data_IF_576955869577
#
_entry.id   IF_576955869577
#
_cell.length_a   1.000
_cell.length_b   1.000
_cell.length_c   1.000
_cell.angle_alpha   90.00
_cell.angle_beta   90.00
_cell.angle_gamma   90.00
#
_symmetry.space_group_name_H-M   'P 1'
#
loop_
_entity.id
_entity.type
_entity.pdbx_description
1 polymer ?
#
# COMPACT_ATOMS: atom_id res chain seq x y z
N UNK A 1 16.90 -5.59 26.23
CA UNK A 1 17.79 -4.12 25.20
C UNK A 1 17.04 -5.46 23.90
N UNK A 2 16.44 -4.74 23.04
CA UNK A 2 16.36 -5.27 21.62
C UNK A 2 17.31 -5.65 20.80
N UNK A 3 17.58 -6.49 20.12
CA UNK A 3 18.72 -6.75 19.57
C UNK A 3 18.45 -5.61 18.00
N UNK A 4 19.30 -6.05 16.94
CA UNK A 4 19.65 -5.17 16.00
C UNK A 4 18.45 -5.87 14.84
N UNK A 5 18.41 -6.86 14.81
CA UNK A 5 17.20 -7.72 13.95
C UNK A 5 15.88 -7.32 14.59
N UNK A 6 15.74 -7.58 15.70
CA UNK A 6 14.33 -7.17 16.31
C UNK A 6 13.93 -6.06 16.08
N UNK A 7 14.76 -4.97 15.89
CA UNK A 7 14.34 -3.24 15.69
C UNK A 7 14.02 -3.11 14.36
N UNK A 8 14.91 -4.14 13.18
CA UNK A 8 14.67 -3.90 11.56
C UNK A 8 13.52 -4.42 11.75
N UNK A 9 12.57 -5.62 11.92
CA UNK A 9 11.65 -6.29 11.75
C UNK A 9 10.41 -4.88 12.59
N UNK A 10 11.06 -4.41 13.33
CA UNK A 10 9.58 -3.79 14.07
C UNK A 10 9.79 -2.53 13.09
N UNK A 11 11.06 -2.24 12.66
CA UNK A 11 10.78 -0.38 12.07
C UNK A 11 10.08 -1.20 10.33
N UNK A 12 10.27 -2.28 9.52
CA UNK A 12 9.83 -3.03 8.66
C UNK A 12 7.71 -2.93 8.66
N UNK A 13 7.88 -3.61 10.07
CA UNK A 13 6.73 -3.71 10.36
C UNK A 13 5.57 -2.09 10.78
N UNK A 14 6.45 -1.14 11.39
CA UNK A 14 5.82 0.33 11.31
C UNK A 14 5.22 0.66 10.24
N UNK A 15 6.76 0.80 9.02
CA UNK A 15 6.35 0.74 8.10
C UNK A 15 5.68 0.61 7.00
N UNK A 16 5.12 -0.77 7.02
CA UNK A 16 4.27 -1.39 6.09
C UNK A 16 2.86 -0.67 6.60
N UNK A 17 2.51 -0.61 7.68
CA UNK A 17 1.37 -0.29 8.63
C UNK A 17 0.58 1.30 8.05
N UNK A 18 2.17 2.01 7.68
CA UNK A 18 1.74 4.03 7.66
C UNK A 18 1.69 3.72 6.16
N UNK A 19 2.25 2.86 5.60
CA UNK A 19 2.30 2.71 3.83
C UNK A 19 0.62 1.95 3.76
N UNK A 20 0.34 1.51 4.46
CA UNK A 20 -1.14 1.03 4.19
C UNK A 20 -2.19 2.28 4.77
N UNK A 21 -1.68 2.58 5.69
CA UNK A 21 -2.78 3.64 5.97
C UNK A 21 -2.78 5.16 5.25
N UNK A 22 -1.83 5.17 4.69
CA UNK A 22 -1.51 6.16 3.20
C UNK A 22 -2.32 5.89 2.09
N UNK A 23 -2.27 4.31 1.73
CA UNK A 23 -2.82 3.88 0.55
C UNK A 23 -4.68 3.48 1.03
N UNK A 24 -4.78 3.37 1.79
CA UNK A 24 -6.05 3.52 2.41
C UNK A 24 -6.78 5.46 2.22
N UNK A 25 -6.04 6.19 2.88
CA UNK A 25 -6.13 7.40 2.71
C UNK A 25 -6.34 8.19 1.34
N UNK A 26 -5.23 7.76 0.27
CA UNK A 26 -5.45 8.07 -1.39
C UNK A 26 -6.49 7.58 -1.75
N UNK A 27 -6.94 6.22 -1.35
CA UNK A 27 -8.15 5.19 -1.99
C UNK A 27 -9.77 6.12 -1.43
N UNK A 28 -9.72 6.29 -0.55
CA UNK A 28 -11.00 6.96 -0.23
C UNK A 28 -10.70 8.19 -0.78
N UNK A 29 -9.87 8.99 -0.71
CA UNK A 29 -10.23 10.44 -1.34
C UNK A 29 -10.38 9.63 -3.14
N UNK A 30 -10.16 8.92 -3.38
CA UNK A 30 -10.34 8.50 -4.83
C UNK A 30 -12.00 8.25 -5.00
N UNK A 31 -12.59 7.56 -3.84
CA UNK A 31 -13.85 7.04 -3.93
C UNK A 31 -13.54 6.05 -4.30
N UNK A 32 -12.11 4.97 -4.10
CA UNK A 32 -12.32 3.22 -4.72
C UNK A 32 -12.51 2.48 -3.34
N UNK A 33 -13.47 1.87 -3.04
CA UNK A 33 -13.25 1.07 -2.17
C UNK A 33 -12.86 -0.53 -2.22
N UNK A 34 -11.70 -0.53 -1.95
CA UNK A 34 -10.53 -1.97 -1.99
C UNK A 34 -10.75 -2.61 -0.24
N UNK A 35 -12.09 -2.66 0.15
CA UNK A 35 -12.33 -3.78 1.62
C UNK A 35 -11.29 -4.29 2.09
N UNK A 36 -10.84 -5.16 1.22
CA UNK A 36 -10.00 -6.35 1.33
C UNK A 36 -8.65 -6.05 1.03
N UNK A 37 -8.17 -4.56 1.09
CA UNK A 37 -6.47 -4.26 1.48
C UNK A 37 -6.25 -4.41 2.74
N UNK A 38 -4.66 -5.04 2.68
CA UNK A 38 -4.07 -5.22 3.83
C UNK A 38 -2.82 -5.54 3.65
N UNK A 39 -2.30 -5.95 5.32
CA UNK A 39 -0.38 -5.88 5.34
C UNK A 39 -0.77 -7.54 5.24
N UNK A 40 -0.06 -8.48 4.34
CA UNK A 40 0.20 -9.41 5.07
C UNK A 40 1.06 -9.29 6.08
N UNK A 41 0.54 -9.49 7.45
CA UNK A 41 1.43 -9.64 8.78
C UNK A 41 1.86 -11.21 8.72
N UNK A 42 1.22 -12.34 8.61
CA UNK A 42 1.63 -13.84 8.66
C UNK A 42 3.47 -13.95 7.68
N UNK A 43 3.05 -13.71 6.46
CA UNK A 43 4.52 -13.27 5.77
C UNK A 43 5.82 -12.73 6.42
N UNK A 44 4.74 -11.52 6.81
CA UNK A 44 6.22 -10.72 7.20
C UNK A 44 6.26 -11.14 8.62
N UNK A 45 5.92 -11.78 9.31
CA UNK A 45 6.51 -12.60 10.65
C UNK A 45 7.37 -13.72 10.12
N UNK A 46 7.24 -14.11 9.17
CA UNK A 46 8.21 -15.56 8.59
C UNK A 46 9.19 -15.30 8.21
N UNK A 47 8.72 -13.96 6.82
CA UNK A 47 10.26 -13.27 6.34
C UNK A 47 10.64 -12.27 6.72
N UNK A 48 10.44 -11.49 7.34
CA UNK A 48 10.67 -9.95 7.63
C UNK A 48 10.32 -9.31 6.38
N UNK A 49 9.40 -9.66 5.38
CA UNK A 49 8.94 -9.31 4.06
C UNK A 49 7.87 -8.35 4.40
N UNK A 50 7.24 -7.31 4.84
CA UNK A 50 5.96 -7.07 4.46
C UNK A 50 5.31 -6.72 3.69
N UNK A 51 4.20 -7.11 3.26
CA UNK A 51 3.88 -7.14 1.74
C UNK A 51 2.21 -6.60 2.00
N UNK A 52 1.91 -5.50 0.93
CA UNK A 52 0.51 -5.09 0.96
C UNK A 52 -0.35 -5.77 -0.26
N UNK A 53 -1.25 -6.15 0.83
CA UNK A 53 -2.06 -7.40 -0.32
C UNK A 53 -3.36 -6.54 -0.51
N UNK A 54 -3.98 -6.40 -1.79
CA UNK A 54 -5.12 -5.70 -2.15
C UNK A 54 -6.31 -6.57 -2.69
N UNK A 55 -6.09 -7.85 -1.97
CA UNK A 55 -7.11 -8.82 -1.93
C UNK A 55 -8.01 -9.10 -2.83
N UNK A 56 -9.22 -9.36 -2.95
CA UNK A 56 -10.41 -9.37 -4.31
C UNK A 56 -11.32 -7.75 -4.65
N UNK A 57 -10.38 -7.13 -5.68
CA UNK A 57 -11.43 -6.25 -5.94
C UNK A 57 -12.03 -6.91 -7.57
N UNK A 58 -13.19 -5.82 -7.68
CA UNK A 58 -14.02 -6.12 -8.40
C UNK A 58 -13.41 -5.02 -9.77
N UNK A 59 -13.79 -5.87 -11.10
CA UNK A 59 -13.00 -5.08 -11.84
C UNK A 59 -13.09 -3.91 -12.21
N UNK A 60 -14.57 -3.34 -12.10
CA UNK A 60 -14.90 -1.77 -12.57
C UNK A 60 -14.34 -1.04 -11.10
N UNK A 61 -14.33 -1.03 -10.20
CA UNK A 61 -12.73 -0.87 -9.16
C UNK A 61 -11.63 -0.83 -9.51
N UNK A 62 -10.98 -1.80 -9.95
CA UNK A 62 -9.63 -1.86 -11.13
C UNK A 62 -9.38 -0.61 -11.79
N UNK A 63 -10.75 -1.01 -12.68
CA UNK A 63 -10.47 0.59 -14.00
C UNK A 63 -10.39 1.60 -13.22
N UNK A 64 -11.42 2.13 -12.51
CA UNK A 64 -10.99 3.35 -11.70
C UNK A 64 -9.57 3.60 -11.06
N UNK A 65 -9.49 2.76 -10.28
CA UNK A 65 -7.44 2.54 -10.05
C UNK A 65 -6.94 3.25 -10.67
N UNK A 66 -7.00 2.42 -12.11
CA UNK A 66 -5.99 2.11 -13.43
C UNK A 66 -5.85 3.77 -13.86
N UNK A 67 -7.38 4.07 -13.74
CA UNK A 67 -7.52 5.70 -14.55
C UNK A 67 -6.71 6.97 -13.39
N UNK A 68 -6.90 6.24 -11.88
CA UNK A 68 -6.41 7.76 -11.12
C UNK A 68 -5.00 7.31 -11.11
N UNK A 69 -4.14 6.35 -11.55
CA UNK A 69 -3.13 6.27 -11.57
C UNK A 69 -2.32 6.83 -13.23
N UNK A 70 -3.62 6.95 -14.26
CA UNK A 70 -2.73 7.38 -15.53
C UNK A 70 -2.94 9.03 -15.10
N UNK A 71 -3.56 9.12 -14.43
CA UNK A 71 -3.64 10.73 -14.24
C UNK A 71 -2.87 11.14 -13.74
N UNK A 72 -2.63 10.47 -12.71
CA UNK A 72 -0.80 10.59 -11.61
C UNK A 72 0.49 10.56 -12.29
N UNK A 73 0.33 10.16 -13.55
CA UNK A 73 1.58 9.92 -14.52
C UNK A 73 1.66 10.44 -15.47
N UNK A 74 0.75 11.10 -15.85
CA UNK A 74 0.51 12.20 -16.77
C UNK A 74 0.51 13.68 -16.14
N UNK A 75 -0.03 13.67 -14.81
CA UNK A 75 0.70 14.57 -14.40
C UNK A 75 1.94 15.10 -13.73
N UNK A 76 3.27 13.95 -13.53
CA UNK A 76 4.25 14.09 -12.87
C UNK A 76 5.13 14.71 -14.28
N UNK A 77 5.03 13.77 -15.59
CA UNK A 77 4.94 14.01 -16.49
C UNK A 77 5.10 15.60 -17.21
N UNK A 78 4.68 16.45 -16.92
CA UNK A 78 3.86 18.05 -17.14
C UNK A 78 4.74 18.70 -16.00
N UNK A 79 5.23 18.02 -14.73
CA UNK A 79 5.74 18.75 -13.96
C UNK A 79 7.46 18.45 -13.97
N UNK A 80 7.93 17.65 -15.01
CA UNK A 80 9.26 17.94 -15.72
C UNK A 80 9.60 18.10 -16.49
N UNK A 81 8.82 19.14 -17.36
CA UNK A 81 9.08 19.89 -18.36
C UNK A 81 8.71 21.26 -17.87
#
# INVERSE_FOLDING_TARGET
>A
MPTPLSRHLADAKSHAADVLDDLLALLHLAGIPLPSVGVDWQSGQATGVFLIDLGAARPDVVERLVTVLRVGLNSMGQQSR
#
